data_IF_132410088926
#
_entry.id   IF_132410088926
#
_cell.length_a   1.000
_cell.length_b   1.000
_cell.length_c   1.000
_cell.angle_alpha   90.00
_cell.angle_beta   90.00
_cell.angle_gamma   90.00
#
_symmetry.space_group_name_H-M   'P 1'
#
loop_
_entity.id
_entity.type
_entity.pdbx_description
1 polymer ?
#
# COMPACT_ATOMS: atom_id res chain seq x y z
N UNK A 1 -19.47 21.00 2.25
CA UNK A 1 -18.00 20.68 1.86
C UNK A 1 -17.82 18.76 1.95
N UNK A 2 -17.37 18.20 0.74
CA UNK A 2 -17.42 16.70 0.84
C UNK A 2 -15.82 16.49 1.28
N UNK A 3 -15.22 15.82 2.16
CA UNK A 3 -14.15 15.66 2.83
C UNK A 3 -14.18 14.17 1.95
N UNK A 4 -13.10 14.21 0.71
CA UNK A 4 -12.47 12.95 0.27
C UNK A 4 -11.64 12.84 1.00
N UNK A 5 -12.05 11.45 1.61
CA UNK A 5 -11.07 10.40 2.55
C UNK A 5 -10.51 9.36 1.34
N UNK A 6 -9.11 10.10 1.29
CA UNK A 6 -8.14 8.71 0.69
C UNK A 6 -8.24 7.58 1.68
N UNK A 7 -8.47 6.64 0.94
CA UNK A 7 -8.34 5.12 1.58
C UNK A 7 -6.97 4.90 1.07
N UNK A 8 -5.81 5.05 1.81
CA UNK A 8 -4.47 4.52 1.42
C UNK A 8 -4.70 3.46 2.46
N UNK A 9 -5.08 2.06 2.30
CA UNK A 9 -4.43 0.88 3.50
C UNK A 9 -3.75 1.18 4.29
N UNK A 10 -4.90 1.12 5.58
CA UNK A 10 -4.30 0.64 6.58
C UNK A 10 -5.64 1.73 7.42
N UNK A 11 -6.48 0.94 7.58
CA UNK A 11 -7.64 1.89 9.01
C UNK A 11 -6.29 2.81 9.74
N UNK A 12 -6.70 4.38 9.59
CA UNK A 12 -6.19 5.35 10.48
C UNK A 12 -6.08 4.73 11.92
N UNK A 13 -5.70 5.11 12.69
CA UNK A 13 -6.34 4.42 14.48
C UNK A 13 -7.26 5.21 14.81
N UNK A 14 -7.12 6.66 14.11
CA UNK A 14 -8.59 7.73 14.32
C UNK A 14 -9.81 6.91 14.02
N UNK A 15 -9.81 6.40 12.96
CA UNK A 15 -10.88 5.41 12.29
C UNK A 15 -11.72 4.49 13.23
N UNK A 16 -10.85 4.04 14.39
CA UNK A 16 -11.26 3.09 15.46
C UNK A 16 -12.86 3.44 15.92
N UNK A 17 -13.37 2.53 16.24
CA UNK A 17 -14.99 2.90 16.81
C UNK A 17 -14.86 3.31 17.99
N UNK A 18 -15.48 4.10 19.02
CA UNK A 18 -15.33 4.89 19.73
C UNK A 18 -15.65 3.73 21.02
N UNK A 19 -16.18 2.70 21.06
CA UNK A 19 -16.51 1.67 21.85
C UNK A 19 -15.24 1.15 22.43
N UNK A 20 -13.75 1.29 21.77
CA UNK A 20 -12.98 0.85 21.66
C UNK A 20 -11.85 1.79 22.92
N UNK A 21 -12.62 3.11 23.37
CA UNK A 21 -11.74 4.34 23.59
C UNK A 21 -10.72 4.73 22.34
N UNK A 22 -9.82 5.94 23.44
CA UNK A 22 -8.95 7.02 22.23
C UNK A 22 -8.37 6.31 21.74
N UNK A 23 -8.06 6.01 20.31
CA UNK A 23 -6.97 5.74 19.46
C UNK A 23 -5.54 5.33 20.07
N UNK A 24 -4.87 6.61 20.94
CA UNK A 24 -3.86 6.49 21.66
C UNK A 24 -3.47 4.89 22.47
N UNK A 25 -4.77 4.99 23.42
CA UNK A 25 -4.83 3.81 24.18
C UNK A 25 -4.58 2.58 23.43
N UNK A 26 -5.41 2.37 22.46
CA UNK A 26 -5.57 1.31 21.22
C UNK A 26 -4.06 1.01 20.74
N UNK A 27 -3.32 1.81 20.34
CA UNK A 27 -2.21 1.80 20.16
C UNK A 27 -1.20 1.39 20.74
N UNK A 28 -1.44 1.97 22.14
CA UNK A 28 0.08 1.71 23.18
C UNK A 28 -0.70 0.05 23.54
N UNK A 29 -1.76 -0.08 23.87
CA UNK A 29 -2.23 -1.78 23.86
C UNK A 29 -1.75 -2.16 22.49
N UNK A 30 -1.63 -1.88 21.19
CA UNK A 30 -1.14 -2.78 20.26
C UNK A 30 0.49 -2.76 20.60
N UNK A 31 1.46 -1.93 21.40
CA UNK A 31 2.50 -2.02 21.18
C UNK A 31 3.33 -2.66 22.57
N UNK A 32 2.28 -2.89 23.58
CA UNK A 32 2.48 -3.74 24.80
C UNK A 32 2.49 -5.52 24.11
N UNK A 33 1.51 -5.46 23.69
CA UNK A 33 1.17 -6.97 22.72
C UNK A 33 2.09 -7.40 21.69
N UNK A 34 2.83 -6.36 21.39
CA UNK A 34 3.83 -7.13 20.57
C UNK A 34 4.86 -7.28 20.91
N UNK A 35 5.49 -6.48 22.06
CA UNK A 35 6.23 -6.83 22.43
C UNK A 35 5.61 -8.13 23.75
N UNK A 36 5.08 -8.37 24.08
CA UNK A 36 4.74 -9.60 25.04
C UNK A 36 4.23 -10.65 24.61
N UNK A 37 4.83 -10.82 22.78
CA UNK A 37 4.65 -12.02 21.71
C UNK A 37 2.92 -12.59 21.99
N UNK A 38 1.89 -11.43 21.97
CA UNK A 38 0.73 -11.92 21.90
C UNK A 38 0.09 -12.01 21.12
N UNK A 39 0.81 -11.37 20.31
CA UNK A 39 -0.10 -11.52 18.35
C UNK A 39 0.99 -13.01 18.39
N UNK A 40 1.54 -13.25 18.06
CA UNK A 40 2.38 -14.50 18.00
C UNK A 40 1.24 -15.91 18.53
N UNK A 41 0.95 -15.47 19.48
CA UNK A 41 -0.19 -16.76 20.35
C UNK A 41 -1.42 -16.84 19.62
N UNK A 42 -1.81 -15.27 19.08
CA UNK A 42 -3.39 -15.31 18.50
C UNK A 42 -3.00 -15.84 16.85
N UNK A 43 -2.18 -15.58 16.52
CA UNK A 43 -1.56 -15.74 15.25
C UNK A 43 -1.96 -17.43 15.39
N UNK A 44 -0.76 -18.31 15.93
CA UNK A 44 -0.49 -19.17 16.35
C UNK A 44 -2.31 -20.41 16.34
N UNK A 45 -2.91 -19.69 17.18
CA UNK A 45 -4.16 -20.30 17.83
C UNK A 45 -5.24 -20.12 16.42
N UNK A 46 -5.30 -19.02 15.83
CA UNK A 46 -6.11 -18.86 14.69
C UNK A 46 -5.47 -19.92 13.33
N UNK A 47 -4.39 -20.38 13.30
CA UNK A 47 -3.45 -21.13 12.47
C UNK A 47 -3.81 -22.31 12.61
N UNK A 48 -4.05 -23.01 14.19
CA UNK A 48 -4.41 -23.97 14.22
C UNK A 48 -5.81 -24.32 14.28
N UNK A 49 -6.46 -23.29 14.55
CA UNK A 49 -8.14 -23.64 14.20
C UNK A 49 -8.33 -23.49 12.74
N UNK A 50 -7.75 -23.04 12.11
CA UNK A 50 -8.05 -22.64 10.06
C UNK A 50 -7.43 -23.84 9.88
N UNK A 51 -8.43 -24.77 9.10
CA UNK A 51 -7.61 -25.94 8.07
C UNK A 51 -7.48 -25.41 6.76
N UNK A 52 -7.53 -24.08 6.13
CA UNK A 52 -7.15 -23.54 5.03
C UNK A 52 -5.62 -22.79 5.26
N UNK A 53 -5.49 -22.63 3.64
CA UNK A 53 -4.07 -21.86 3.69
C UNK A 53 -4.15 -20.35 4.56
N UNK A 54 -3.08 -20.20 5.34
CA UNK A 54 -2.91 -18.81 5.87
C UNK A 54 -2.24 -17.83 4.63
N UNK A 55 -3.06 -16.88 4.45
CA UNK A 55 -2.89 -15.98 3.20
C UNK A 55 -2.58 -14.89 3.92
N UNK A 56 -1.45 -14.05 4.05
CA UNK A 56 -1.11 -13.00 4.59
C UNK A 56 -1.06 -12.02 3.28
N UNK A 57 -1.19 -11.28 3.67
CA UNK A 57 -1.60 -9.72 2.55
C UNK A 57 -0.45 -8.84 2.82
N UNK A 58 0.61 -8.68 2.19
CA UNK A 58 1.84 -7.63 1.93
C UNK A 58 1.66 -6.62 0.96
N UNK A 59 0.87 -5.33 1.87
CA UNK A 59 0.66 -3.77 0.83
C UNK A 59 2.42 -3.29 0.95
N UNK A 60 2.89 -2.71 -0.30
CA UNK A 60 3.74 -1.83 -0.61
C UNK A 60 3.46 -0.43 -0.71
N UNK A 61 3.75 0.31 0.07
CA UNK A 61 3.62 2.18 -0.46
C UNK A 61 5.17 2.56 -0.65
N UNK A 62 4.75 3.39 -2.07
CA UNK A 62 5.58 4.05 -2.88
C UNK A 62 5.38 5.43 -1.93
N UNK A 63 6.66 6.73 -1.76
CA UNK A 63 6.15 8.21 -1.36
C UNK A 63 6.73 8.86 -2.40
N UNK A 64 6.31 9.41 -3.07
CA UNK A 64 7.01 10.10 -3.96
C UNK A 64 7.20 11.76 -3.41
N UNK A 65 8.18 12.58 -3.23
CA UNK A 65 8.76 13.22 -2.61
C UNK A 65 7.78 15.05 -3.04
N UNK A 66 8.03 15.90 -3.19
CA UNK A 66 6.81 17.05 -3.12
C UNK A 66 6.75 17.17 -4.57
N UNK A 67 7.93 17.09 -4.72
CA UNK A 67 8.72 17.96 -6.51
C UNK A 67 8.83 16.86 -7.51
N UNK A 68 8.41 15.75 -7.23
CA UNK A 68 8.10 14.58 -7.96
C UNK A 68 6.86 14.47 -8.24
N UNK A 69 6.01 15.12 -7.74
CA UNK A 69 4.70 14.80 -7.88
C UNK A 69 3.61 15.86 -8.47
N UNK A 70 4.76 17.38 -8.98
CA UNK A 70 4.53 18.19 -10.02
C UNK A 70 4.98 18.37 -11.24
N UNK A 71 5.19 16.58 -11.81
CA UNK A 71 5.28 16.80 -12.95
C UNK A 71 4.06 16.89 -14.04
N UNK A 72 4.45 18.49 -14.49
CA UNK A 72 3.68 18.81 -15.66
C UNK A 72 3.43 17.74 -16.58
N UNK A 73 2.33 16.93 -16.32
CA UNK A 73 1.50 15.89 -17.65
C UNK A 73 2.00 16.50 -18.81
N UNK A 74 3.10 16.68 -19.40
CA UNK A 74 3.70 17.30 -20.67
C UNK A 74 2.27 17.40 -21.30
N UNK A 75 2.04 18.19 -22.17
CA UNK A 75 1.05 18.12 -23.28
C UNK A 75 1.77 16.77 -24.60
N UNK A 76 0.71 15.78 -25.03
CA UNK A 76 1.14 14.71 -25.28
C UNK A 76 1.74 15.73 -26.78
N UNK A 77 2.91 15.56 -26.80
CA UNK A 77 3.66 16.23 -27.80
C UNK A 77 3.58 14.93 -29.10
N UNK A 78 2.95 15.44 -29.98
CA UNK A 78 3.50 14.19 -31.16
C UNK A 78 4.89 13.70 -31.35
N UNK A 79 5.20 13.17 -31.69
CA UNK A 79 6.63 12.73 -31.50
C UNK A 79 7.16 13.17 -32.60
N UNK A 80 8.16 14.04 -32.77
CA UNK A 80 9.02 14.65 -33.73
C UNK A 80 8.63 13.70 -34.74
N UNK A 81 8.56 13.91 -35.74
CA UNK A 81 8.17 12.85 -37.11
C UNK A 81 10.10 12.15 -37.24
N UNK A 82 10.33 10.78 -36.63
CA UNK A 82 11.32 10.03 -36.83
C UNK A 82 11.48 9.76 -34.85
N UNK A 83 10.93 10.31 -33.95
CA UNK A 83 10.79 9.66 -32.43
C UNK A 83 9.39 8.57 -32.08
N UNK A 84 9.13 7.44 -33.17
CA UNK A 84 8.39 6.71 -33.15
C UNK A 84 8.82 5.76 -31.81
N UNK A 85 8.20 5.57 -30.86
CA UNK A 85 8.19 4.29 -29.61
C UNK A 85 7.90 2.91 -30.37
N UNK A 86 8.58 2.72 -31.55
CA UNK A 86 8.04 1.40 -32.10
C UNK A 86 9.39 0.55 -31.64
N UNK A 87 8.99 -0.49 -31.40
CA UNK A 87 10.32 -1.47 -30.92
C UNK A 87 11.13 -1.74 -31.20
N UNK A 88 11.45 -1.88 -32.99
CA UNK A 88 12.44 -1.81 -34.05
C UNK A 88 13.52 -0.40 -33.48
N UNK A 89 12.70 0.51 -33.24
CA UNK A 89 14.09 1.47 -32.82
C UNK A 89 15.01 1.36 -32.19
N UNK A 90 14.80 -0.08 -30.70
CA UNK A 90 15.52 -0.54 -29.95
C UNK A 90 16.86 -1.72 -30.17
N UNK A 91 16.42 -1.78 -31.51
CA UNK A 91 17.23 -2.81 -32.00
C UNK A 91 16.71 -4.27 -31.87
N UNK A 92 15.32 -4.60 -30.99
CA UNK A 92 14.84 -5.87 -30.23
C UNK A 92 14.27 -6.58 -31.91
N UNK A 93 14.95 -7.34 -32.55
CA UNK A 93 14.67 -8.61 -33.36
C UNK A 93 13.88 -9.23 -32.34
N UNK A 94 12.58 -9.93 -32.21
CA UNK A 94 11.88 -10.71 -31.81
C UNK A 94 12.21 -12.03 -32.07
N UNK A 95 12.09 -12.82 -30.84
CA UNK A 95 12.93 -14.27 -31.18
C UNK A 95 11.52 -15.23 -31.58
N UNK A 96 12.35 -16.16 -32.75
CA UNK A 96 11.37 -16.91 -33.24
C UNK A 96 10.70 -17.71 -32.81
#
# INVERSE_FOLDING_TARGET
MMSVRRYELGSPWADIPERYGPPTTCYNRFVRWRKAGVWDRIFEAVSRAYEGELQMIDSSSIRVHQHGANAKKGVRRKPRLGTTLQPDAWGARGAD
#
